data_IF_530885670988
#
_entry.id   IF_530885670988
#
_cell.length_a   1.000
_cell.length_b   1.000
_cell.length_c   1.000
_cell.angle_alpha   90.00
_cell.angle_beta   90.00
_cell.angle_gamma   90.00
#
_symmetry.space_group_name_H-M   'P 1'
#
loop_
_entity.id
_entity.type
_entity.pdbx_description
1 polymer ?
#
# COMPACT_ATOMS: atom_id res chain seq x y z
N UNK A 1 -47.66 16.24 28.69
CA UNK A 1 -45.84 16.04 29.84
C UNK A 1 -44.54 15.87 28.95
N UNK A 2 -45.22 14.45 28.55
CA UNK A 2 -44.54 13.37 27.69
C UNK A 2 -44.08 14.05 26.42
N UNK A 3 -44.98 14.88 25.73
CA UNK A 3 -44.50 15.10 24.79
C UNK A 3 -43.73 16.67 24.36
N UNK A 4 -43.96 17.45 25.65
CA UNK A 4 -42.83 18.28 25.79
C UNK A 4 -41.45 17.95 26.00
N UNK A 5 -41.10 17.07 26.90
CA UNK A 5 -39.91 16.17 26.96
C UNK A 5 -39.71 15.45 25.98
N UNK A 6 -40.05 14.91 24.97
CA UNK A 6 -39.20 14.34 23.87
C UNK A 6 -39.06 15.76 22.70
N UNK A 7 -40.13 17.00 22.12
CA UNK A 7 -39.67 17.97 21.57
C UNK A 7 -38.51 18.61 21.98
N UNK A 8 -38.32 18.69 23.54
CA UNK A 8 -36.76 19.64 23.80
C UNK A 8 -36.31 18.22 23.39
N UNK A 9 -36.02 16.95 23.65
CA UNK A 9 -34.92 16.39 23.49
C UNK A 9 -34.50 16.24 22.08
N UNK A 10 -35.76 16.22 21.20
CA UNK A 10 -35.03 15.93 19.57
C UNK A 10 -34.88 18.02 18.96
N UNK A 11 -35.03 18.90 19.94
CA UNK A 11 -34.67 20.04 19.18
C UNK A 11 -32.72 20.24 19.60
N UNK A 12 -32.65 19.43 20.85
CA UNK A 12 -31.21 19.69 21.90
C UNK A 12 -30.59 18.56 20.86
N UNK A 13 -30.70 17.67 20.38
CA UNK A 13 -29.91 16.75 19.37
C UNK A 13 -29.72 17.39 17.81
N UNK A 14 -30.87 18.02 17.73
CA UNK A 14 -30.52 19.01 16.17
C UNK A 14 -29.63 19.83 16.59
N UNK A 15 -29.80 20.82 17.85
CA UNK A 15 -28.89 21.94 18.00
C UNK A 15 -27.30 21.65 18.25
N UNK A 16 -27.24 20.28 19.28
CA UNK A 16 -25.40 19.72 19.13
C UNK A 16 -25.11 19.28 18.14
N UNK A 17 -26.09 18.67 17.27
CA UNK A 17 -25.72 17.93 16.02
C UNK A 17 -25.03 19.28 15.23
N UNK A 18 -25.91 20.53 14.63
CA UNK A 18 -25.45 21.87 14.03
C UNK A 18 -24.90 22.20 14.70
N UNK A 19 -24.10 22.09 16.03
CA UNK A 19 -23.25 23.04 16.62
C UNK A 19 -22.00 22.34 16.25
N UNK A 20 -21.44 21.13 16.37
CA UNK A 20 -20.49 20.08 16.14
C UNK A 20 -20.39 20.39 14.47
N UNK A 21 -21.07 20.09 13.61
CA UNK A 21 -21.46 20.73 12.24
C UNK A 21 -20.59 22.07 11.88
N UNK A 22 -21.36 22.93 12.37
CA UNK A 22 -20.67 24.42 12.27
C UNK A 22 -18.73 24.81 13.17
N UNK A 23 -18.79 23.62 14.18
CA UNK A 23 -17.58 23.60 14.60
C UNK A 23 -16.30 23.45 13.41
N UNK A 24 -16.92 22.06 13.09
CA UNK A 24 -16.12 21.17 11.91
C UNK A 24 -15.63 22.34 10.44
N UNK A 25 -16.86 23.22 10.36
CA UNK A 25 -16.64 23.96 8.87
C UNK A 25 -15.82 25.18 9.37
N UNK A 26 -16.61 25.87 10.40
CA UNK A 26 -15.69 27.56 10.86
C UNK A 26 -14.06 27.17 11.80
N UNK A 27 -14.39 25.98 12.78
CA UNK A 27 -13.27 26.38 13.52
C UNK A 27 -11.46 25.89 13.12
N UNK A 28 -12.17 24.50 12.13
CA UNK A 28 -10.89 23.85 12.10
C UNK A 28 -10.45 24.18 10.28
N UNK A 29 -9.41 25.17 10.26
CA UNK A 29 -8.88 25.92 9.01
C UNK A 29 -8.46 24.32 8.12
N UNK A 30 -8.20 24.72 6.88
CA UNK A 30 -7.75 23.87 6.11
C UNK A 30 -6.14 23.19 5.77
N UNK A 31 -5.52 24.23 6.51
CA UNK A 31 -4.24 24.40 6.78
C UNK A 31 -4.13 23.50 7.93
N UNK A 32 -4.51 23.62 8.80
CA UNK A 32 -4.83 22.73 10.08
C UNK A 32 -4.34 21.57 9.69
N UNK A 33 -5.26 21.08 9.16
CA UNK A 33 -5.39 19.46 8.67
C UNK A 33 -4.55 18.37 8.14
N UNK A 34 -4.40 20.15 7.02
CA UNK A 34 -2.56 19.58 5.63
C UNK A 34 -1.58 19.32 6.57
N UNK A 35 -0.99 20.20 7.44
CA UNK A 35 -0.03 20.53 8.10
C UNK A 35 0.16 19.04 9.22
N UNK A 36 -0.87 18.72 10.26
CA UNK A 36 -1.12 17.87 10.87
C UNK A 36 -0.55 16.84 10.31
N UNK A 37 -0.91 16.35 8.77
CA UNK A 37 -1.37 14.99 7.86
C UNK A 37 0.44 15.58 8.20
N UNK A 38 0.78 16.31 7.14
CA UNK A 38 2.35 16.01 6.53
C UNK A 38 3.14 16.22 7.50
N UNK A 39 2.95 16.35 8.52
CA UNK A 39 3.73 16.33 10.70
C UNK A 39 3.40 14.70 10.92
N UNK A 40 2.56 14.32 10.23
CA UNK A 40 2.21 12.74 11.06
C UNK A 40 3.48 11.50 11.01
N UNK A 41 4.33 11.98 9.17
CA UNK A 41 5.05 11.48 9.08
C UNK A 41 6.53 11.80 8.53
N UNK A 42 7.18 12.14 9.93
CA UNK A 42 8.51 13.09 10.27
C UNK A 42 9.41 11.41 10.46
N UNK A 43 9.73 10.86 9.16
CA UNK A 43 11.20 9.71 9.38
C UNK A 43 12.37 11.19 8.49
N UNK A 44 13.29 10.91 9.05
CA UNK A 44 14.68 11.34 8.39
C UNK A 44 14.84 11.89 6.72
N UNK A 45 14.01 10.48 5.96
CA UNK A 45 13.93 11.31 4.41
C UNK A 45 12.67 11.01 3.87
N UNK A 46 11.25 10.86 4.79
CA UNK A 46 10.45 10.57 4.01
C UNK A 46 9.32 11.70 4.79
N UNK A 47 8.64 12.71 3.26
CA UNK A 47 8.19 13.58 3.15
C UNK A 47 6.40 13.28 2.62
N UNK A 48 5.35 13.82 3.42
CA UNK A 48 4.17 13.48 3.02
C UNK A 48 3.83 15.13 2.57
N UNK A 49 3.16 15.37 1.08
CA UNK A 49 2.55 16.37 0.58
C UNK A 49 1.26 16.37 0.03
N UNK A 50 0.72 17.35 0.96
CA UNK A 50 -0.90 17.59 0.47
C UNK A 50 -1.33 18.71 0.02
N UNK A 51 -1.93 18.62 -1.22
CA UNK A 51 -2.58 19.69 -2.48
C UNK A 51 -3.79 19.92 -2.63
N UNK A 52 -4.20 20.42 -2.05
CA UNK A 52 -6.02 21.09 -2.35
C UNK A 52 -7.12 20.52 -1.54
N UNK A 53 -6.40 20.61 -0.16
CA UNK A 53 -7.47 19.61 0.97
C UNK A 53 -8.58 20.88 0.67
N UNK A 54 -9.92 20.04 0.82
CA UNK A 54 -10.84 20.85 0.67
C UNK A 54 -11.94 20.53 1.92
N UNK A 55 -12.95 20.65 2.91
CA UNK A 55 -13.87 20.71 3.37
C UNK A 55 -15.10 20.43 2.65
N UNK A 56 -16.01 19.30 2.93
CA UNK A 56 -17.20 19.17 2.78
C UNK A 56 -18.14 19.00 3.30
N UNK A 57 -19.57 19.60 2.95
CA UNK A 57 -20.32 19.00 3.93
C UNK A 57 -20.45 18.19 4.35
N UNK A 58 -20.87 17.77 5.93
CA UNK A 58 -21.52 16.45 6.31
C UNK A 58 -20.03 15.65 6.69
N UNK A 59 -19.07 16.02 7.30
CA UNK A 59 -17.34 15.76 7.27
C UNK A 59 -17.00 15.16 6.26
N UNK A 60 -17.36 15.39 4.72
CA UNK A 60 -16.52 15.13 4.03
C UNK A 60 -15.69 15.75 3.37
N UNK A 61 -14.83 15.09 3.21
CA UNK A 61 -13.60 15.96 2.68
C UNK A 61 -13.04 15.66 1.04
N UNK A 62 -11.90 16.46 0.31
CA UNK A 62 -11.47 16.60 -0.75
C UNK A 62 -10.06 16.64 -0.65
N UNK A 63 -9.16 15.64 -1.33
CA UNK A 63 -7.74 16.29 -1.31
C UNK A 63 -7.60 16.16 -2.93
N UNK A 64 -7.15 17.13 -3.43
CA UNK A 64 -6.52 16.62 -5.22
C UNK A 64 -5.66 16.01 -5.21
N UNK A 65 -4.54 15.77 -4.24
CA UNK A 65 -3.24 15.13 -4.74
C UNK A 65 -2.73 15.12 -2.98
N UNK A 66 -2.03 13.49 -3.01
CA UNK A 66 -1.72 13.26 -2.02
C UNK A 66 -0.15 12.74 -2.63
N UNK A 67 1.20 13.27 -2.09
CA UNK A 67 2.61 12.35 -2.85
C UNK A 67 3.19 12.07 -1.62
N UNK A 68 3.30 10.96 -1.31
CA UNK A 68 4.72 10.05 -0.74
C UNK A 68 5.99 10.29 -1.18
N UNK A 69 6.95 11.32 -1.02
CA UNK A 69 8.01 11.39 -1.44
C UNK A 69 8.81 10.99 -0.22
N UNK A 70 10.16 10.25 -0.84
CA UNK A 70 11.44 10.38 -0.23
C UNK A 70 12.56 10.82 -0.51
N UNK A 71 13.53 11.42 0.07
CA UNK A 71 14.39 12.50 -0.26
C UNK A 71 13.98 13.09 -1.57
N UNK A 72 14.39 13.07 -2.62
CA UNK A 72 14.53 13.36 -3.95
C UNK A 72 12.94 12.59 -5.14
N UNK A 73 12.42 11.39 -4.84
CA UNK A 73 12.01 10.28 -5.36
C UNK A 73 10.24 10.48 -5.12
N UNK A 74 9.68 10.49 -5.90
CA UNK A 74 8.37 10.31 -5.75
C UNK A 74 7.79 8.83 -5.39
N UNK A 75 7.46 8.22 -4.37
CA UNK A 75 7.10 7.36 -3.93
C UNK A 75 5.56 6.28 -4.68
N UNK A 76 4.50 7.43 -3.92
CA UNK A 76 3.40 7.18 -4.29
C UNK A 76 2.67 8.23 -4.60
N UNK A 77 1.35 8.47 -5.37
CA UNK A 77 0.91 9.71 -5.71
C UNK A 77 -0.48 9.07 -5.89
N UNK A 78 -1.24 9.57 -5.43
CA UNK A 78 -2.79 9.60 -5.17
C UNK A 78 -3.38 10.87 -5.53
N UNK A 79 -4.56 10.34 -6.49
CA UNK A 79 -4.95 11.89 -6.95
C UNK A 79 -6.79 11.48 -6.57
N UNK A 80 -7.09 12.52 -6.65
CA UNK A 80 -8.89 13.22 -6.85
C UNK A 80 -9.34 12.11 -5.35
N UNK A 81 -8.86 12.85 -4.06
CA UNK A 81 -9.17 11.53 -3.15
C UNK A 81 -10.61 12.44 -2.47
N UNK A 82 -11.46 11.37 -2.16
CA UNK A 82 -12.98 11.71 -1.77
C UNK A 82 -12.90 11.20 -0.17
N UNK A 83 -13.06 11.58 0.47
CA UNK A 83 -13.50 10.50 1.51
C UNK A 83 -14.76 11.02 2.80
N UNK A 84 -14.83 10.73 3.52
CA UNK A 84 -16.18 10.84 4.93
C UNK A 84 -15.85 10.34 6.20
N UNK A 85 -15.53 10.84 7.17
CA UNK A 85 -15.66 11.24 8.70
C UNK A 85 -17.07 10.53 9.35
N UNK A 86 -17.35 9.67 9.94
CA UNK A 86 -18.53 9.53 10.66
C UNK A 86 -18.73 10.34 12.10
N UNK A 87 -18.77 11.60 12.41
CA UNK A 87 -18.60 12.30 13.39
C UNK A 87 -19.61 11.50 14.70
N UNK A 88 -20.23 10.35 14.14
CA UNK A 88 -21.14 9.72 15.38
C UNK A 88 -20.18 9.07 16.05
N UNK A 89 -18.70 8.57 15.60
CA UNK A 89 -17.84 7.57 16.17
C UNK A 89 -16.84 8.28 17.55
N UNK A 90 -17.04 9.67 16.78
CA UNK A 90 -15.84 10.68 17.91
C UNK A 90 -16.56 10.75 19.69
N UNK A 91 -17.54 10.63 19.85
CA UNK A 91 -18.75 10.59 20.99
C UNK A 91 -18.31 9.05 21.81
N UNK A 92 -17.88 8.30 20.92
CA UNK A 92 -17.18 6.92 21.06
C UNK A 92 -15.83 6.77 21.00
N UNK A 93 -14.80 7.97 21.06
CA UNK A 93 -13.67 8.10 21.09
C UNK A 93 -12.74 7.25 20.40
N UNK A 94 -13.73 7.03 18.82
CA UNK A 94 -13.37 6.19 17.70
C UNK A 94 -13.61 7.04 16.57
N UNK A 95 -12.29 6.81 15.67
CA UNK A 95 -12.41 7.90 14.27
C UNK A 95 -12.62 6.62 13.21
N UNK A 96 -13.65 7.16 12.64
CA UNK A 96 -14.27 6.03 11.27
C UNK A 96 -13.93 6.78 10.07
N UNK A 97 -13.57 6.63 9.22
CA UNK A 97 -12.73 7.09 7.96
C UNK A 97 -12.94 6.35 6.66
N UNK A 98 -13.59 6.79 6.26
CA UNK A 98 -13.65 6.23 4.35
C UNK A 98 -13.24 7.18 3.36
N UNK A 99 -12.45 6.45 2.49
CA UNK A 99 -11.86 7.33 1.11
C UNK A 99 -11.85 6.66 0.23
N UNK A 100 -11.76 6.98 -1.17
CA UNK A 100 -11.93 6.85 -2.48
C UNK A 100 -11.19 7.48 -2.79
N UNK A 101 -10.13 7.24 -3.80
CA UNK A 101 -8.71 7.69 -4.97
C UNK A 101 -8.80 7.24 -6.05
N UNK A 102 -7.81 7.92 -6.78
CA UNK A 102 -7.27 7.18 -7.96
C UNK A 102 -5.74 7.24 -7.83
N UNK A 103 -5.66 5.98 -8.20
CA UNK A 103 -3.64 5.52 -8.28
C UNK A 103 -3.06 5.37 -9.99
N UNK A 104 -2.27 6.21 -10.28
CA UNK A 104 -2.56 6.06 -12.02
C UNK A 104 -3.14 5.74 -12.81
N UNK A 105 -3.52 4.79 -13.55
CA UNK A 105 -5.25 4.37 -14.01
C UNK A 105 -5.78 3.74 -13.42
N UNK A 106 -5.48 3.10 -12.01
CA UNK A 106 -6.28 2.64 -11.41
C UNK A 106 -7.14 3.36 -10.14
N UNK A 107 -7.83 2.70 -9.00
CA UNK A 107 -8.20 2.97 -7.92
C UNK A 107 -8.17 2.56 -6.54
N UNK A 108 -7.89 3.03 -5.51
CA UNK A 108 -7.67 2.89 -3.64
C UNK A 108 -9.01 3.21 -3.49
N UNK A 109 -9.20 2.38 -2.66
CA UNK A 109 -10.50 2.35 -1.67
C UNK A 109 -9.49 2.11 -0.09
N UNK A 110 -10.21 3.02 0.66
CA UNK A 110 -9.71 2.77 2.38
C UNK A 110 -10.62 3.01 3.36
N UNK A 111 -10.52 2.53 4.28
CA UNK A 111 -11.50 2.34 5.41
C UNK A 111 -10.22 2.31 6.67
N UNK A 112 -10.46 3.44 7.40
CA UNK A 112 -9.56 3.45 8.87
C UNK A 112 -10.44 3.58 10.00
N UNK A 113 -10.34 2.36 10.97
CA UNK A 113 -10.96 2.66 12.06
C UNK A 113 -10.17 2.77 13.55
N UNK A 114 -9.87 3.93 13.83
CA UNK A 114 -8.48 4.18 15.36
C UNK A 114 -9.83 4.16 16.12
N UNK A 115 -9.48 3.56 17.47
CA UNK A 115 -9.78 3.41 18.92
C UNK A 115 -9.01 2.99 19.57
N UNK A 116 -9.10 3.79 21.00
CA UNK A 116 -8.16 3.29 22.05
C UNK A 116 -7.83 2.21 21.91
N UNK A 117 -8.69 0.62 21.65
CA UNK A 117 -8.12 -0.50 22.17
C UNK A 117 -8.40 -1.29 21.15
N UNK A 118 -8.73 -0.83 19.29
CA UNK A 118 -8.55 -1.52 18.61
C UNK A 118 -8.16 -0.74 17.30
N UNK A 119 -7.20 -1.14 16.54
CA UNK A 119 -7.31 0.20 15.10
C UNK A 119 -7.22 -1.27 14.21
N UNK A 120 -8.01 -0.50 12.98
CA UNK A 120 -8.42 -1.06 12.19
C UNK A 120 -7.97 -0.70 11.02
N UNK A 121 -7.13 -0.73 9.90
CA UNK A 121 -6.94 -0.33 8.44
C UNK A 121 -7.35 -1.15 7.34
N UNK A 122 -8.18 -0.84 6.26
CA UNK A 122 -7.96 -2.06 4.96
C UNK A 122 -7.90 -1.13 3.99
N UNK A 123 -6.67 -1.12 2.89
CA UNK A 123 -6.88 -0.71 1.63
C UNK A 123 -6.98 -2.13 0.56
N UNK A 124 -7.89 -1.12 -0.34
CA UNK A 124 -7.88 -2.29 -1.68
C UNK A 124 -7.79 -1.38 -2.92
N UNK A 125 -6.60 -1.55 -3.54
CA UNK A 125 -6.05 -1.35 -4.67
C UNK A 125 -6.91 -2.34 -5.93
N UNK A 126 -7.40 -1.67 -6.81
CA UNK A 126 -7.72 -1.73 -8.56
C UNK A 126 -6.99 -1.64 -9.25
N UNK A 127 -6.83 -2.56 -9.83
CA UNK A 127 -6.29 -2.87 -11.71
C UNK A 127 -5.41 -1.13 -11.83
N UNK A 128 -4.40 -1.21 -11.24
CA UNK A 128 -3.30 0.18 -11.30
C UNK A 128 -2.29 -0.78 -11.86
N UNK A 129 -2.25 0.03 -13.08
CA UNK A 129 -0.96 -0.28 -14.00
C UNK A 129 0.36 0.20 -13.48
N UNK A 130 1.64 -0.69 -13.37
CA UNK A 130 2.65 -0.99 -12.87
C UNK A 130 3.40 0.37 -13.26
N UNK A 131 3.60 0.08 -14.67
CA UNK A 131 3.93 1.67 -14.96
C UNK A 131 4.03 2.95 -14.10
N UNK A 132 2.60 3.38 -13.67
CA UNK A 132 2.74 4.71 -13.53
C UNK A 132 2.65 4.02 -11.53
N UNK A 133 3.66 3.65 -11.11
CA UNK A 133 3.75 3.36 -9.74
C UNK A 133 5.14 3.98 -9.30
N UNK A 134 5.77 4.87 -9.02
CA UNK A 134 7.01 5.31 -8.93
C UNK A 134 7.65 4.35 -8.21
N UNK A 135 7.09 3.85 -6.90
CA UNK A 135 8.08 3.01 -6.47
C UNK A 135 8.66 1.68 -6.48
N UNK A 136 7.77 1.22 -7.98
CA UNK A 136 8.56 0.26 -8.56
C UNK A 136 9.44 0.34 -9.20
N UNK A 137 9.74 1.81 -9.81
CA UNK A 137 10.75 2.11 -10.61
C UNK A 137 12.03 2.50 -10.20
N UNK A 138 11.73 2.47 -8.23
CA UNK A 138 12.83 2.94 -7.18
C UNK A 138 13.48 1.69 -6.98
N UNK A 139 12.55 0.62 -6.51
CA UNK A 139 13.15 -0.50 -6.54
C UNK A 139 14.13 -1.62 -7.96
N UNK A 140 13.76 -0.56 -9.05
CA UNK A 140 14.49 -1.52 -10.03
C UNK A 140 13.49 -1.99 -11.42
N UNK A 141 12.62 -2.27 -10.59
CA UNK A 141 10.63 -3.33 -11.25
C UNK A 141 10.27 -1.66 -12.47
N UNK A 142 10.92 -2.30 -13.68
CA UNK A 142 10.45 -1.34 -14.71
C UNK A 142 9.38 -2.30 -16.06
N UNK A 143 8.39 -2.32 -16.34
CA UNK A 143 7.66 -3.11 -16.93
C UNK A 143 6.09 -2.39 -17.13
N UNK A 144 5.48 -3.11 -17.85
CA UNK A 144 4.12 -3.17 -17.25
C UNK A 144 3.19 -4.53 -17.06
N UNK A 145 1.83 -4.07 -16.28
CA UNK A 145 0.74 -5.33 -15.66
C UNK A 145 -0.31 -4.73 -15.36
N UNK A 146 -1.02 -5.28 -14.31
CA UNK A 146 -2.53 -4.63 -13.69
C UNK A 146 -2.04 -5.08 -11.81
N UNK A 147 -1.82 -4.52 -11.48
CA UNK A 147 -1.50 -4.49 -9.96
C UNK A 147 -2.53 -4.83 -9.22
N UNK A 148 -3.15 -5.68 -8.37
CA UNK A 148 -4.42 -5.08 -7.97
C UNK A 148 -3.78 -5.65 -6.04
N UNK A 149 -4.42 -5.40 -5.14
CA UNK A 149 -4.13 -6.22 -3.73
C UNK A 149 -5.10 -5.36 -2.63
N UNK A 150 -4.86 -6.27 -1.31
CA UNK A 150 -5.60 -6.39 -0.10
C UNK A 150 -4.49 -6.15 0.84
N UNK A 151 -4.45 -4.75 1.67
CA UNK A 151 -3.84 -4.55 2.88
C UNK A 151 -4.98 -4.65 3.48
N UNK A 152 -5.04 -5.13 5.09
CA UNK A 152 -5.32 -5.30 6.36
C UNK A 152 -4.13 -4.86 7.66
N UNK A 153 -4.72 -3.79 8.52
CA UNK A 153 -3.64 -3.87 9.22
C UNK A 153 -4.85 -3.54 10.68
N UNK A 154 -4.59 -4.71 11.40
CA UNK A 154 -5.58 -4.60 12.87
C UNK A 154 -4.18 -4.86 13.87
N UNK A 155 -4.03 -3.47 15.01
CA UNK A 155 -3.46 -2.73 15.49
C UNK A 155 -1.43 -2.79 14.95
N UNK A 156 -0.57 -3.39 15.48
CA UNK A 156 0.41 -3.90 14.77
C UNK A 156 0.63 -4.92 13.98
N UNK A 157 -0.33 -5.63 13.50
CA UNK A 157 -0.62 -7.14 12.69
C UNK A 157 -0.94 -6.68 11.21
N UNK A 158 -0.34 -6.96 10.22
CA UNK A 158 -0.96 -7.00 9.23
C UNK A 158 -0.62 -7.52 7.79
N UNK A 159 -1.27 -7.89 7.18
CA UNK A 159 -1.72 -8.52 6.07
C UNK A 159 -1.62 -7.80 4.64
N UNK A 160 -0.90 -8.16 3.69
CA UNK A 160 -0.61 -7.57 2.55
C UNK A 160 -0.89 -8.78 1.61
N UNK A 161 -1.75 -8.77 0.70
CA UNK A 161 -1.94 -9.71 -0.70
C UNK A 161 -2.32 -8.98 -1.88
N UNK A 162 -1.34 -8.79 -2.88
CA UNK A 162 -1.35 -8.16 -4.12
C UNK A 162 -1.29 -9.56 -5.25
N UNK A 163 -1.47 -9.16 -6.24
CA UNK A 163 -1.20 -9.45 -7.71
C UNK A 163 -1.24 -8.54 -8.86
N UNK A 164 -0.35 -9.26 -9.67
CA UNK A 164 -0.45 -8.70 -10.95
C UNK A 164 0.04 -9.49 -11.97
N UNK A 165 -0.96 -9.22 -13.06
CA UNK A 165 -1.47 -9.76 -14.10
C UNK A 165 -0.73 -9.03 -15.56
N UNK A 166 -0.22 -9.85 -16.53
CA UNK A 166 -0.11 -9.41 -17.57
C UNK A 166 0.95 -8.54 -17.70
N UNK A 167 2.16 -9.15 -16.35
CA UNK A 167 3.31 -8.68 -16.24
C UNK A 167 4.63 -8.31 -17.58
N UNK A 168 4.80 -7.60 -17.85
CA UNK A 168 5.74 -7.29 -19.28
C UNK A 168 6.39 -6.72 -18.47
N UNK A 169 7.81 -7.16 -17.67
CA UNK A 169 8.90 -6.95 -17.02
C UNK A 169 9.63 -6.66 -17.64
N UNK A 170 10.76 -6.32 -17.60
CA UNK A 170 12.28 -5.85 -18.59
C UNK A 170 12.85 -6.85 -16.94
N UNK A 171 13.99 -7.50 -17.98
CA UNK A 171 14.87 -7.94 -17.17
C UNK A 171 16.18 -6.73 -16.55
N UNK A 172 16.41 -6.82 -14.88
CA UNK A 172 16.68 -5.72 -14.88
C UNK A 172 17.28 -6.39 -13.24
N UNK A 173 18.61 -5.94 -12.41
CA UNK A 173 19.27 -6.22 -11.61
C UNK A 173 18.35 -5.45 -10.25
N UNK A 174 18.32 -6.40 -9.62
CA UNK A 174 17.68 -6.58 -8.32
C UNK A 174 18.22 -6.67 -6.70
N UNK A 175 18.97 -6.10 -6.73
CA UNK A 175 20.14 -6.05 -5.47
C UNK A 175 21.39 -6.72 -6.09
N UNK A 176 21.99 -5.95 -6.97
CA UNK A 176 23.37 -7.25 -7.66
C UNK A 176 22.50 -8.41 -8.25
N UNK A 177 21.52 -8.73 -8.04
CA UNK A 177 21.25 -10.17 -8.68
C UNK A 177 20.32 -9.96 -9.70
N UNK A 178 20.62 -10.46 -11.36
CA UNK A 178 19.74 -10.57 -12.16
C UNK A 178 18.89 -11.85 -11.85
N UNK A 179 17.53 -11.18 -12.35
CA UNK A 179 16.47 -11.99 -11.91
C UNK A 179 15.34 -11.41 -13.27
N UNK A 180 15.73 -12.60 -14.06
CA UNK A 180 14.85 -12.76 -15.34
C UNK A 180 13.63 -12.71 -15.20
N UNK A 181 12.94 -11.61 -14.98
CA UNK A 181 11.44 -11.17 -15.06
C UNK A 181 11.03 -11.08 -16.46
N UNK A 182 11.60 -10.75 -16.89
CA UNK A 182 11.09 -11.26 -18.40
C UNK A 182 10.18 -12.47 -18.73
N UNK A 183 10.54 -13.44 -18.15
CA UNK A 183 10.21 -14.73 -18.56
C UNK A 183 8.64 -14.76 -17.46
N UNK A 184 8.02 -13.95 -16.80
CA UNK A 184 7.30 -13.96 -15.81
C UNK A 184 5.76 -13.25 -16.13
N UNK A 185 4.84 -13.74 -16.81
CA UNK A 185 3.49 -12.76 -16.75
C UNK A 185 2.95 -13.04 -16.23
N UNK A 186 3.03 -13.55 -14.48
CA UNK A 186 1.75 -13.15 -13.67
C UNK A 186 3.16 -13.30 -11.83
N UNK A 187 2.78 -12.58 -11.11
CA UNK A 187 3.36 -12.32 -9.86
C UNK A 187 2.25 -12.67 -8.64
N UNK A 188 2.38 -13.07 -7.64
CA UNK A 188 1.45 -13.47 -6.73
C UNK A 188 1.99 -13.23 -5.31
N UNK A 189 1.61 -12.52 -4.24
CA UNK A 189 2.39 -12.34 -3.31
C UNK A 189 1.31 -12.05 -1.93
N UNK A 190 1.67 -12.89 -1.00
CA UNK A 190 1.46 -12.12 0.81
C UNK A 190 2.60 -11.75 1.31
N UNK A 191 2.55 -11.06 2.01
CA UNK A 191 3.47 -10.64 3.31
C UNK A 191 1.91 -10.56 4.84
N UNK A 192 3.25 -10.31 5.52
CA UNK A 192 2.63 -10.37 7.27
C UNK A 192 3.55 -9.33 7.59
N UNK A 193 3.23 -8.42 8.20
CA UNK A 193 3.71 -7.26 9.05
C UNK A 193 3.57 -7.46 10.48
N UNK A 194 4.64 -7.52 11.35
CA UNK A 194 4.39 -8.22 12.88
C UNK A 194 5.40 -7.08 13.70
N UNK A 195 5.10 -5.52 14.40
CA UNK A 195 6.15 -4.71 14.68
C UNK A 195 6.79 -4.16 13.03
N UNK A 196 8.03 -4.16 13.91
CA UNK A 196 9.41 -4.37 12.99
C UNK A 196 9.81 -5.17 11.70
N UNK A 197 8.90 -6.36 12.17
CA UNK A 197 9.00 -7.43 11.01
C UNK A 197 7.96 -7.70 9.90
N UNK A 198 8.40 -7.55 8.98
CA UNK A 198 7.87 -8.01 7.60
C UNK A 198 8.10 -9.34 7.41
N UNK A 199 7.29 -9.97 7.37
CA UNK A 199 7.56 -11.82 6.87
C UNK A 199 6.94 -11.70 5.42
N UNK A 200 7.69 -12.56 4.35
CA UNK A 200 7.34 -12.46 3.40
C UNK A 200 7.17 -14.05 2.61
N UNK A 201 5.76 -14.54 3.15
CA UNK A 201 5.47 -15.58 2.82
C UNK A 201 5.33 -16.18 1.82
N UNK A 202 5.23 -15.93 0.69
CA UNK A 202 5.35 -15.96 -0.66
C UNK A 202 5.08 -15.15 -1.66
N UNK A 203 6.23 -14.84 -2.66
CA UNK A 203 5.84 -14.45 -3.94
C UNK A 203 6.44 -15.47 -4.79
N UNK A 204 5.27 -15.46 -5.82
CA UNK A 204 5.16 -16.43 -6.72
C UNK A 204 5.33 -15.41 -7.92
N UNK A 205 6.45 -16.41 -9.11
CA UNK A 205 6.54 -15.80 -10.22
C UNK A 205 5.90 -16.64 -10.95
N UNK A 206 4.79 -16.41 -11.84
CA UNK A 206 4.68 -17.55 -13.07
C UNK A 206 4.77 -17.17 -14.21
N UNK A 207 5.15 -18.17 -15.28
CA UNK A 207 6.03 -17.99 -16.72
C UNK A 207 5.25 -18.99 -17.40
N UNK A 208 5.93 -18.94 -18.77
CA UNK A 208 5.58 -20.29 -19.57
C UNK A 208 6.99 -21.09 -19.64
N UNK A 209 6.44 -22.49 -18.78
CA UNK A 209 7.48 -23.45 -18.68
C UNK A 209 8.29 -23.10 -17.55
N UNK A 210 8.00 -21.85 -16.86
CA UNK A 210 8.72 -21.33 -15.66
C UNK A 210 7.84 -21.18 -14.75
N UNK A 211 8.56 -21.13 -13.52
CA UNK A 211 8.37 -20.94 -12.04
C UNK A 211 9.27 -20.60 -11.06
N UNK A 212 8.93 -19.17 -10.62
CA UNK A 212 9.57 -19.09 -9.43
C UNK A 212 8.82 -18.25 -8.24
N UNK A 213 9.89 -18.64 -7.02
CA UNK A 213 9.25 -18.62 -5.98
C UNK A 213 10.37 -17.70 -4.80
N UNK A 214 9.99 -16.67 -3.94
CA UNK A 214 10.44 -15.75 -2.74
C UNK A 214 9.66 -15.96 -1.76
N UNK A 215 10.70 -16.45 -0.73
CA UNK A 215 10.26 -16.09 0.94
C UNK A 215 11.42 -15.24 1.52
N UNK A 216 10.97 -15.21 2.54
CA UNK A 216 11.87 -14.64 3.52
C UNK A 216 10.99 -13.15 5.11
N UNK A 217 12.22 -12.64 5.35
CA UNK A 217 11.86 -11.56 5.98
C UNK A 217 12.98 -10.22 5.51
N UNK A 218 11.78 -9.28 6.59
CA UNK A 218 12.60 -7.81 6.18
C UNK A 218 12.79 -7.87 7.95
N UNK A 219 13.43 -7.50 8.95
CA UNK A 219 13.68 -6.68 9.97
C UNK A 219 14.38 -5.86 10.34
N UNK A 220 13.61 -4.88 10.22
CA UNK A 220 14.27 -3.38 10.07
C UNK A 220 14.57 -2.87 9.01
N UNK A 221 16.50 -2.63 8.61
CA UNK A 221 17.00 -2.42 7.53
C UNK A 221 17.77 -3.54 7.00
N UNK A 222 17.07 -4.94 7.82
CA UNK A 222 17.65 -6.50 6.98
C UNK A 222 17.20 -6.98 6.26
N UNK A 223 17.29 -7.26 4.75
CA UNK A 223 16.69 -8.23 3.85
C UNK A 223 17.12 -9.47 4.14
N UNK A 224 16.18 -10.83 3.82
CA UNK A 224 16.94 -12.31 3.81
C UNK A 224 15.86 -12.38 3.21
N UNK A 225 16.20 -12.53 1.80
CA UNK A 225 14.84 -13.48 0.88
C UNK A 225 15.80 -14.47 0.34
N UNK A 226 15.10 -15.90 0.44
CA UNK A 226 15.34 -17.25 -0.60
C UNK A 226 14.64 -16.78 -1.80
N UNK A 227 14.79 -16.91 -3.33
CA UNK A 227 14.44 -17.39 -4.34
C UNK A 227 14.68 -18.61 -5.24
N UNK A 228 13.68 -19.44 -5.18
CA UNK A 228 13.73 -20.42 -5.72
C UNK A 228 13.30 -20.35 -7.18
N UNK A 229 14.38 -20.89 -8.04
CA UNK A 229 13.59 -20.80 -9.86
C UNK A 229 13.71 -22.24 -10.13
N UNK A 230 12.55 -22.66 -10.55
CA UNK A 230 12.03 -23.67 -11.65
C UNK A 230 11.57 -23.76 -12.97
N UNK A 231 12.54 -23.77 -13.70
CA UNK A 231 12.30 -24.17 -14.85
C UNK A 231 11.90 -25.31 -15.19
N UNK A 232 11.10 -25.78 -16.19
CA UNK A 232 10.74 -26.94 -16.71
C UNK A 232 11.35 -27.18 -17.68
N UNK A 233 11.50 -28.66 -18.07
CA UNK A 233 12.25 -29.04 -19.16
C UNK A 233 12.03 -28.68 -20.63
N UNK A 234 10.47 -28.55 -20.86
CA UNK A 234 10.02 -27.50 -22.16
C UNK A 234 10.48 -25.82 -21.89
N UNK A 235 11.26 -25.48 -21.19
CA UNK A 235 11.59 -24.19 -20.97
C UNK A 235 12.90 -23.79 -22.52
N UNK A 236 12.51 -22.94 -22.93
CA UNK A 236 13.51 -22.56 -23.96
C UNK A 236 14.19 -21.29 -24.26
N UNK A 237 13.12 -20.28 -23.19
CA UNK A 237 14.10 -19.15 -22.72
C UNK A 237 15.52 -19.28 -22.65
N UNK A 238 16.15 -18.07 -22.63
CA UNK A 238 17.39 -17.56 -23.52
C UNK A 238 18.24 -18.68 -22.59
N UNK A 239 18.86 -19.51 -22.65
CA UNK A 239 20.10 -20.36 -22.67
C UNK A 239 21.06 -20.00 -21.59
N UNK A 240 21.75 -18.32 -21.96
CA UNK A 240 22.57 -17.74 -21.35
C UNK A 240 22.53 -17.01 -20.63
N UNK A 241 20.90 -17.00 -19.84
CA UNK A 241 20.60 -16.12 -18.43
C UNK A 241 21.02 -17.78 -17.55
N UNK A 242 20.76 -18.88 -17.45
CA UNK A 242 21.07 -20.06 -16.73
C UNK A 242 21.93 -20.34 -16.56
N UNK A 243 22.85 -19.74 -17.47
CA UNK A 243 24.42 -20.65 -17.73
C UNK A 243 25.21 -19.72 -16.62
N UNK A 244 25.06 -18.04 -16.35
CA UNK A 244 25.25 -17.46 -15.31
C UNK A 244 24.45 -18.01 -14.04
N UNK A 245 23.50 -18.45 -13.89
CA UNK A 245 22.83 -19.22 -12.76
C UNK A 245 23.50 -20.66 -12.23
N UNK A 246 24.35 -20.61 -13.03
CA UNK A 246 24.66 -21.99 -12.82
C UNK A 246 25.69 -22.26 -11.65
N UNK A 247 25.98 -21.04 -10.88
CA UNK A 247 26.36 -21.22 -9.53
C UNK A 247 25.71 -21.39 -8.33
N UNK A 248 23.52 -21.17 -8.89
CA UNK A 248 23.23 -21.65 -7.95
C UNK A 248 22.30 -22.74 -8.66
N UNK A 249 22.25 -23.25 -9.21
CA UNK A 249 22.31 -24.66 -9.43
C UNK A 249 22.20 -26.01 -8.25
N UNK A 250 21.11 -26.25 -7.59
CA UNK A 250 21.28 -27.23 -6.52
C UNK A 250 20.40 -28.26 -7.28
N UNK A 251 20.07 -28.67 -8.36
CA UNK A 251 19.81 -30.08 -8.63
C UNK A 251 18.90 -29.47 -10.51
N UNK A 252 19.11 -30.35 -11.26
CA UNK A 252 18.34 -29.65 -12.82
C UNK A 252 17.27 -29.47 -12.95
N UNK A 253 16.89 -28.07 -13.01
CA UNK A 253 15.81 -27.60 -13.39
C UNK A 253 15.10 -27.16 -12.37
N UNK A 254 16.38 -26.15 -11.27
CA UNK A 254 16.09 -25.91 -9.68
C UNK A 254 17.61 -25.15 -9.03
N UNK A 255 16.99 -23.98 -9.09
CA UNK A 255 18.21 -23.02 -8.50
C UNK A 255 17.70 -22.29 -7.53
N UNK A 256 18.75 -21.67 -6.40
CA UNK A 256 18.19 -21.35 -5.72
C UNK A 256 19.48 -19.59 -5.02
N UNK A 257 18.72 -18.70 -4.80
CA UNK A 257 19.45 -17.53 -4.60
C UNK A 257 18.78 -17.12 -3.33
N UNK A 258 20.14 -17.19 -2.54
CA UNK A 258 20.34 -15.85 -1.55
C UNK A 258 20.50 -14.87 -1.58
N UNK A 259 19.68 -13.89 -1.16
CA UNK A 259 19.74 -12.67 -1.10
C UNK A 259 20.03 -11.60 0.50
N UNK A 260 20.93 -11.97 1.21
CA UNK A 260 21.08 -10.87 2.66
C UNK A 260 21.52 -9.39 2.26
N UNK A 261 20.68 -8.78 2.37
CA UNK A 261 21.62 -7.48 2.07
C UNK A 261 20.83 -6.20 3.02
N UNK A 262 21.54 -5.17 3.29
CA UNK A 262 20.97 -4.02 4.10
C UNK A 262 20.26 -3.04 3.54
N UNK A 263 19.28 -2.75 3.75
CA UNK A 263 18.15 -1.89 2.98
C UNK A 263 19.03 -0.66 3.09
N UNK A 264 19.14 0.42 2.40
CA UNK A 264 19.89 1.44 2.31
C UNK A 264 18.12 2.31 1.50
N UNK A 265 17.43 1.89 2.46
CA UNK A 265 15.73 2.91 1.92
C UNK A 265 15.47 3.88 3.23
#
# INVERSE_FOLDING_TARGET
MKDLKLKIFIISIFSISGFIFLFWLIVIPEGLITDMLESSIKGENVRIGIEGFKKGLFYNFRIGKFLLNKSNDTLVSIEDISGRINPLFFFIMRLNLSFHGNIGDGTILGNINLSRNENHISLNINSVNIDNIPLLRVIGIKGKGVLSGDFRLKNSQGDLKFFIKDAQLKNTSFFDFLVPFSFFNSIKGTMVIKGDLIEVNSISFEGKDIYARARGSVQGNNLDIKLELMPEASFTGESHIFTLLGNYKVSPGYYVIHIKTRLNI
#
